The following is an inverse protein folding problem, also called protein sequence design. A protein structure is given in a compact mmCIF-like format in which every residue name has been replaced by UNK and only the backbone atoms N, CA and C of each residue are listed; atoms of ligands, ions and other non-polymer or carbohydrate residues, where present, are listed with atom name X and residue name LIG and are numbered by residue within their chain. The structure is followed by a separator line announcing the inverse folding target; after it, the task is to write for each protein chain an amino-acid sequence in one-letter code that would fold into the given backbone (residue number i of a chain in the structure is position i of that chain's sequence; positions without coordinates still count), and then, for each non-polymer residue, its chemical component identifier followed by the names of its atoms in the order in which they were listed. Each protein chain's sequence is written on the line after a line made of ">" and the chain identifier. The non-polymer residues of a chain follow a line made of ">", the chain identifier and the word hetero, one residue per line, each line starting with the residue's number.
data_IF_376501876980
#
_entry.id   IF_376501876980
#
_cell.length_a   1.000
_cell.length_b   1.000
_cell.length_c   1.000
_cell.angle_alpha   90.00
_cell.angle_beta   90.00
_cell.angle_gamma   90.00
#
_symmetry.space_group_name_H-M   'P 1'
#
loop_
_entity.id
_entity.type
_entity.pdbx_description
1 polymer ?
#
# COMPACT_ATOMS: atom_id res chain seq x y z
N UNK A 1 12.19 26.94 44.64
CA UNK A 1 11.20 25.61 43.92
C UNK A 1 11.05 26.25 42.08
N UNK A 2 12.27 26.11 41.48
CA UNK A 2 11.64 26.45 40.18
C UNK A 2 12.21 25.38 38.87
N UNK A 3 13.45 25.02 39.50
CA UNK A 3 14.07 24.14 38.68
C UNK A 3 13.64 22.58 38.25
N UNK A 4 12.48 22.10 38.79
CA UNK A 4 12.06 20.92 38.72
C UNK A 4 10.89 20.92 36.95
N UNK A 5 10.53 22.13 36.84
CA UNK A 5 9.41 22.17 35.40
C UNK A 5 10.26 22.16 34.44
N UNK A 6 11.42 22.77 34.10
CA UNK A 6 12.22 22.60 32.98
C UNK A 6 12.84 21.48 32.26
N UNK A 7 13.27 20.61 33.58
CA UNK A 7 13.53 19.21 33.15
C UNK A 7 12.89 18.15 33.08
N UNK A 8 11.33 18.11 33.49
CA UNK A 8 10.19 17.03 32.78
C UNK A 8 10.04 17.97 31.33
N UNK A 9 9.99 19.19 30.83
CA UNK A 9 9.59 19.30 30.15
C UNK A 9 10.74 19.07 28.76
N UNK A 10 11.90 18.83 29.36
CA UNK A 10 12.81 18.74 28.03
C UNK A 10 13.12 16.97 28.11
N UNK A 11 12.64 16.33 28.69
CA UNK A 11 12.57 14.89 28.53
C UNK A 11 11.25 14.17 27.94
N UNK A 12 10.23 15.03 27.85
CA UNK A 12 8.98 15.00 27.10
C UNK A 12 9.12 14.63 25.38
N UNK A 13 9.96 16.62 25.10
CA UNK A 13 10.96 16.32 23.96
C UNK A 13 11.78 15.80 23.06
N UNK A 14 12.40 15.36 24.50
CA UNK A 14 13.59 14.05 24.12
C UNK A 14 12.87 12.22 23.73
N UNK A 15 11.57 12.41 24.35
CA UNK A 15 11.15 11.29 24.38
C UNK A 15 10.16 11.20 22.66
N UNK A 16 9.77 12.66 22.46
CA UNK A 16 8.88 12.39 21.16
C UNK A 16 10.32 12.54 19.54
N UNK A 17 11.59 12.67 20.62
CA UNK A 17 12.53 12.83 19.03
C UNK A 17 12.73 11.77 19.33
N UNK A 18 12.56 10.99 19.86
CA UNK A 18 12.91 9.04 19.50
C UNK A 18 11.68 8.38 19.01
N UNK A 19 11.40 9.11 17.92
CA UNK A 19 10.77 8.92 16.90
C UNK A 19 10.97 8.08 16.39
N UNK A 20 10.47 6.64 16.19
CA UNK A 20 10.22 5.64 14.92
C UNK A 20 11.51 5.53 15.05
N UNK A 21 12.43 4.04 15.76
CA UNK A 21 13.55 3.85 15.81
C UNK A 21 13.24 2.93 14.53
N UNK A 22 14.78 2.36 14.19
CA UNK A 22 14.68 1.74 12.56
C UNK A 22 13.99 0.70 12.61
N UNK A 23 14.09 -0.20 13.98
CA UNK A 23 12.92 -1.36 14.51
C UNK A 23 11.36 -1.35 14.43
N UNK A 24 10.64 0.00 14.40
CA UNK A 24 9.39 0.49 14.65
C UNK A 24 8.92 0.56 13.08
N UNK A 25 10.26 1.34 11.99
CA UNK A 25 9.77 1.52 10.68
C UNK A 25 9.64 -0.09 10.05
N UNK A 26 10.26 -0.82 10.34
CA UNK A 26 10.08 -2.75 10.14
C UNK A 26 8.74 -2.75 10.74
N UNK A 27 8.72 -3.07 11.84
CA UNK A 27 7.76 -3.63 12.38
C UNK A 27 6.26 -3.21 11.39
N UNK A 28 5.83 -1.82 11.39
CA UNK A 28 5.26 -0.99 10.90
C UNK A 28 4.86 -1.54 9.14
N UNK A 29 5.87 -1.45 8.38
CA UNK A 29 6.17 -2.42 6.74
C UNK A 29 5.78 -3.70 6.61
N UNK A 30 6.45 -4.13 8.01
CA UNK A 30 5.75 -5.73 7.97
C UNK A 30 4.40 -6.08 8.45
N UNK A 31 3.82 -5.10 9.18
CA UNK A 31 2.37 -5.05 9.03
C UNK A 31 1.36 -4.45 7.87
N UNK A 32 2.20 -3.69 7.47
CA UNK A 32 1.28 -2.80 6.34
C UNK A 32 1.69 -3.78 5.15
N UNK A 33 2.44 -4.91 4.93
CA UNK A 33 3.06 -5.85 3.53
C UNK A 33 2.16 -6.95 4.34
N UNK A 34 1.92 -7.33 5.27
CA UNK A 34 0.93 -8.25 5.67
C UNK A 34 -0.56 -8.04 5.26
N UNK A 35 -0.83 -7.00 6.21
CA UNK A 35 -2.12 -6.30 5.48
C UNK A 35 -2.70 -6.36 3.79
N UNK A 36 -1.92 -5.37 3.14
CA UNK A 36 -1.86 -5.52 1.83
C UNK A 36 -1.71 -7.25 1.11
N UNK A 37 -1.30 -8.00 1.61
CA UNK A 37 -1.13 -9.23 0.85
C UNK A 37 -2.58 -10.18 1.52
N UNK A 38 -3.41 -9.72 2.52
CA UNK A 38 -4.31 -10.34 3.05
C UNK A 38 -5.28 -9.84 2.36
N UNK A 39 -5.38 -8.59 2.10
CA UNK A 39 -6.33 -7.51 1.17
C UNK A 39 -6.71 -8.15 0.18
N UNK A 40 -5.14 -8.32 -0.88
CA UNK A 40 -5.11 -8.82 -2.24
C UNK A 40 -5.94 -10.31 -2.12
N UNK A 41 -5.42 -11.32 -1.51
CA UNK A 41 -6.08 -12.53 -1.22
C UNK A 41 -7.66 -12.39 -1.19
N UNK A 42 -7.84 -11.44 -0.52
CA UNK A 42 -9.81 -11.08 -0.13
C UNK A 42 -10.11 -10.58 -1.53
N UNK A 43 -9.51 -9.58 -1.96
CA UNK A 43 -9.67 -9.35 -3.11
C UNK A 43 -9.74 -9.86 -4.42
N UNK A 44 -8.76 -11.54 -4.48
CA UNK A 44 -8.84 -12.04 -5.58
C UNK A 44 -10.03 -13.14 -5.40
N UNK A 45 -10.81 -13.22 -4.07
CA UNK A 45 -11.60 -13.77 -3.88
C UNK A 45 -13.33 -12.96 -4.01
N UNK A 46 -13.39 -12.01 -4.34
CA UNK A 46 -14.28 -10.78 -4.79
C UNK A 46 -14.35 -10.88 -5.93
N UNK A 47 -13.44 -10.87 -6.85
CA UNK A 47 -13.10 -11.17 -8.29
C UNK A 47 -13.75 -9.67 -8.60
N UNK A 48 -15.09 -9.99 -9.53
CA UNK A 48 -15.72 -9.05 -10.60
C UNK A 48 -16.23 -7.56 -9.46
N UNK A 49 -16.90 -7.90 -7.91
CA UNK A 49 -17.37 -7.28 -7.13
C UNK A 49 -16.03 -6.27 -6.82
N UNK A 50 -15.16 -6.37 -6.45
CA UNK A 50 -13.88 -5.79 -5.62
C UNK A 50 -13.54 -4.41 -6.23
N UNK A 51 -13.95 -3.86 -7.39
CA UNK A 51 -13.71 -2.67 -7.90
C UNK A 51 -15.19 -1.27 -6.89
N UNK A 52 -16.24 -1.83 -6.56
CA UNK A 52 -17.13 -0.92 -6.02
C UNK A 52 -17.39 -1.33 -4.48
N UNK A 53 -15.98 -2.73 -3.78
CA UNK A 53 -16.27 -3.30 -2.59
C UNK A 53 -15.35 -2.24 -1.56
N UNK A 54 -15.90 -2.74 -0.50
CA UNK A 54 -14.93 -2.09 0.61
C UNK A 54 -13.56 -2.67 0.58
N UNK A 55 -13.29 -3.89 0.20
CA UNK A 55 -12.59 -4.42 0.21
C UNK A 55 -11.14 -3.77 -0.90
N UNK A 56 -11.41 -3.22 -2.13
CA UNK A 56 -11.20 -2.74 -3.09
C UNK A 56 -10.69 -1.30 -2.41
N UNK A 57 -11.65 -0.55 -1.98
CA UNK A 57 -11.05 0.64 -1.39
C UNK A 57 -10.31 0.52 -0.35
N UNK A 58 -10.04 -0.55 0.74
CA UNK A 58 -9.21 -0.63 1.91
C UNK A 58 -7.73 -1.28 1.00
N UNK A 59 -7.82 -2.34 0.26
CA UNK A 59 -6.43 -2.36 -0.59
C UNK A 59 -5.87 -1.53 -1.29
N UNK A 60 -6.40 -0.37 -1.98
CA UNK A 60 -6.24 0.76 -2.57
C UNK A 60 -5.28 1.89 -1.54
N UNK A 61 -6.12 1.99 -0.34
CA UNK A 61 -5.40 2.55 0.55
C UNK A 61 -4.23 1.86 0.99
N UNK A 62 -3.91 1.13 1.83
CA UNK A 62 -2.84 0.33 2.20
C UNK A 62 -1.99 0.39 1.04
N UNK A 63 -2.16 0.01 -0.45
CA UNK A 63 -1.12 0.41 -1.51
C UNK A 63 -0.15 1.43 -1.47
N UNK A 64 -1.58 2.66 -1.32
CA UNK A 64 -0.83 3.85 -1.50
C UNK A 64 -0.05 4.49 -0.44
N UNK A 65 -0.83 3.67 0.59
CA UNK A 65 -0.11 3.77 2.56
C UNK A 65 1.17 3.39 2.27
N UNK A 66 1.32 1.89 1.41
CA UNK A 66 3.25 1.46 1.45
C UNK A 66 3.48 2.42 0.78
N UNK A 67 2.92 2.75 -0.93
CA UNK A 67 4.11 3.55 -1.73
C UNK A 67 4.34 4.94 -0.92
N UNK A 68 3.36 5.68 0.02
CA UNK A 68 3.93 6.72 0.99
C UNK A 68 4.97 6.34 1.31
N UNK A 69 4.87 5.35 2.30
CA UNK A 69 5.41 5.03 3.27
C UNK A 69 7.37 4.95 2.77
N UNK A 70 7.25 4.17 1.62
CA UNK A 70 8.35 3.87 1.24
C UNK A 70 9.17 4.68 0.59
N UNK A 71 8.08 6.11 -0.25
CA UNK A 71 8.88 7.73 -0.65
C UNK A 71 9.21 8.02 0.36
N UNK A 72 8.79 8.58 1.97
CA UNK A 72 9.40 8.82 2.75
C UNK A 72 10.30 8.19 3.54
N UNK A 73 11.12 7.31 3.20
CA UNK A 73 11.81 6.67 3.48
C UNK A 73 13.26 7.43 3.08
N UNK A 74 14.47 7.63 4.20
CA UNK A 74 15.63 8.27 3.71
C UNK A 74 16.27 6.76 2.70
N UNK A 75 16.97 7.12 2.21
CA UNK A 75 18.11 6.24 1.74
C UNK A 75 18.67 5.37 2.84
N UNK A 76 19.25 6.13 3.56
CA UNK A 76 20.23 5.14 4.53
C UNK A 76 18.94 4.08 5.43
N UNK A 77 17.75 4.72 5.99
CA UNK A 77 16.85 3.96 6.59
C UNK A 77 16.42 2.62 5.42
N UNK A 78 16.30 3.38 3.84
CA UNK A 78 15.66 2.17 2.91
C UNK A 78 17.32 0.83 2.73
N UNK A 79 18.26 1.09 2.81
CA UNK A 79 19.67 0.22 3.23
C UNK A 79 19.14 -0.55 4.34
N UNK A 80 18.63 -0.34 5.56
CA UNK A 80 18.12 -1.15 6.45
C UNK A 80 17.07 -1.79 6.31
N UNK A 81 16.24 -1.19 5.32
CA UNK A 81 15.07 -2.25 5.49
C UNK A 81 14.98 -2.58 3.64
N UNK A 82 16.25 -3.11 3.34
CA UNK A 82 15.72 -3.48 1.80
C UNK A 82 15.17 -4.86 1.89
N UNK A 83 15.03 -5.93 2.74
CA UNK A 83 14.48 -7.00 3.23
C UNK A 83 12.59 -6.95 2.77
N UNK A 84 12.23 -5.72 3.66
CA UNK A 84 11.03 -5.64 3.76
C UNK A 84 10.32 -5.02 2.60
N UNK A 85 11.41 -3.78 1.84
CA UNK A 85 11.12 -3.04 0.34
C UNK A 85 10.97 -4.13 -0.24
N UNK A 86 11.87 -5.03 -0.76
CA UNK A 86 11.45 -6.35 -1.96
C UNK A 86 10.31 -7.06 -1.62
N UNK A 87 9.92 -7.04 -0.25
CA UNK A 87 8.95 -8.37 0.19
C UNK A 87 7.20 -7.40 -0.15
N UNK A 88 8.04 -6.24 -0.02
CA UNK A 88 6.46 -4.83 -0.53
C UNK A 88 6.42 -4.95 -1.94
N UNK A 89 7.38 -4.87 -2.66
CA UNK A 89 7.31 -5.47 -4.35
C UNK A 89 6.64 -6.75 -4.56
N UNK A 90 7.28 -7.41 -3.77
CA UNK A 90 6.43 -8.86 -3.86
C UNK A 90 4.48 -8.53 -3.67
N UNK A 91 4.52 -8.27 -2.59
CA UNK A 91 2.89 -8.05 -2.21
C UNK A 91 2.07 -7.17 -3.32
N UNK A 92 3.00 -6.74 -3.61
CA UNK A 92 2.36 -4.91 -4.60
C UNK A 92 2.10 -6.00 -6.48
N UNK A 93 2.82 -6.56 -6.56
CA UNK A 93 3.16 -7.40 -7.97
C UNK A 93 1.98 -8.64 -7.65
N UNK A 94 1.79 -9.14 -6.41
CA UNK A 94 0.52 -10.16 -6.52
C UNK A 94 -0.85 -9.60 -6.59
N UNK A 95 -0.76 -7.67 -5.98
CA UNK A 95 -2.14 -7.43 -5.92
C UNK A 95 -2.31 -7.22 -7.74
N UNK A 96 -1.18 -6.49 -8.19
CA UNK A 96 -1.33 -6.13 -9.69
C UNK A 96 -1.93 -7.62 -10.63
N UNK A 97 -1.31 -8.68 -10.23
CA UNK A 97 -1.72 -10.28 -10.71
C UNK A 97 -3.29 -9.87 -10.39
N UNK A 98 -3.71 -10.00 -9.33
CA UNK A 98 -5.16 -10.54 -8.72
C UNK A 98 -5.78 -9.56 -9.73
N UNK A 99 -5.34 -8.07 -9.64
CA UNK A 99 -6.32 -7.02 -10.33
C UNK A 99 -6.45 -7.78 -12.07
N UNK A 100 -5.49 -7.97 -12.58
CA UNK A 100 -5.58 -8.54 -13.77
C UNK A 100 -6.57 -9.72 -13.76
N UNK A 101 -6.65 -10.15 -13.06
CA UNK A 101 -7.68 -11.33 -13.42
C UNK A 101 -9.38 -11.18 -12.39
N UNK A 102 -9.71 -9.64 -11.80
CA UNK A 102 -10.37 -9.04 -11.49
C UNK A 102 -10.87 -8.23 -12.55
N UNK A 103 -10.49 -7.88 -13.43
CA UNK A 103 -10.36 -7.03 -14.57
C UNK A 103 -11.04 -8.02 -15.76
N UNK A 104 -10.42 -9.40 -16.36
CA UNK A 104 -11.11 -10.31 -16.65
C UNK A 104 -12.48 -10.93 -16.64
N UNK A 105 -12.59 -11.17 -15.02
CA UNK A 105 -13.97 -11.88 -14.35
C UNK A 105 -14.91 -10.50 -14.45
N UNK A 106 -14.66 -9.21 -14.42
CA UNK A 106 -15.73 -8.15 -14.75
C UNK A 106 -16.14 -8.03 -16.08
N UNK A 107 -15.06 -8.24 -16.77
CA UNK A 107 -15.14 -7.82 -18.10
C UNK A 107 -16.30 -8.97 -18.93
N UNK A 108 -16.28 -10.07 -18.21
CA UNK A 108 -17.45 -11.41 -18.54
C UNK A 108 -18.96 -10.96 -17.89
N UNK A 109 -18.65 -10.09 -16.48
CA UNK A 109 -20.02 -10.48 -15.77
C UNK A 109 -20.40 -8.80 -17.07
N UNK A 110 -19.79 -7.68 -17.50
CA UNK A 110 -20.43 -6.46 -17.88
C UNK A 110 -21.34 -7.32 -19.10
N UNK A 111 -20.66 -7.93 -20.13
CA UNK A 111 -21.12 -8.33 -20.89
C UNK A 111 -22.78 -9.44 -20.68
N UNK A 112 -23.19 -9.60 -20.05
CA UNK A 112 -24.59 -10.31 -19.20
C UNK A 112 -25.10 -8.79 -18.70
N UNK A 113 -24.73 -8.10 -18.65
CA UNK A 113 -25.67 -6.61 -18.02
C UNK A 113 -26.00 -5.75 -19.23
N UNK A 114 -27.17 -5.04 -18.75
CA UNK A 114 -28.06 -4.42 -19.55
C UNK A 114 -26.86 -3.07 -19.46
N UNK A 115 -26.45 -2.54 -20.59
CA UNK A 115 -25.61 -1.74 -21.52
C UNK A 115 -25.28 -0.40 -20.06
N UNK A 116 -26.32 0.18 -20.12
CA UNK A 116 -26.37 1.35 -19.06
C UNK A 116 -25.69 0.62 -17.76
N UNK A 117 -26.26 -0.45 -16.93
CA UNK A 117 -25.30 -0.88 -15.91
C UNK A 117 -24.28 -1.33 -16.04
N UNK A 118 -23.87 -1.72 -17.22
CA UNK A 118 -22.53 -2.21 -17.83
C UNK A 118 -21.44 -0.90 -17.97
N UNK A 119 -22.02 -0.03 -18.84
CA UNK A 119 -21.33 1.83 -18.92
C UNK A 119 -20.54 1.84 -17.75
N UNK A 120 -21.55 2.23 -16.15
CA UNK A 120 -21.36 2.71 -14.86
C UNK A 120 -20.10 1.87 -14.24
N UNK A 121 -20.46 0.57 -14.51
CA UNK A 121 -19.94 -0.49 -13.82
C UNK A 121 -17.96 -0.59 -14.41
N UNK A 122 -18.31 -0.08 -15.90
CA UNK A 122 -17.11 -0.13 -16.30
C UNK A 122 -16.56 1.16 -16.26
N UNK A 123 -16.78 2.35 -16.01
CA UNK A 123 -16.21 3.03 -15.51
C UNK A 123 -15.68 3.16 -14.44
N UNK A 124 -16.20 2.59 -13.29
CA UNK A 124 -15.85 2.53 -11.91
C UNK A 124 -14.55 1.51 -12.02
N UNK A 125 -14.87 0.33 -12.59
CA UNK A 125 -13.65 -0.63 -12.86
C UNK A 125 -12.18 0.50 -13.43
N UNK A 126 -12.56 1.08 -14.56
CA UNK A 126 -11.24 1.17 -14.82
C UNK A 126 -10.55 2.76 -14.33
N UNK A 127 -11.47 3.52 -13.57
CA UNK A 127 -11.31 3.87 -12.34
C UNK A 127 -10.26 3.63 -11.32
N UNK A 128 -10.97 2.37 -10.69
CA UNK A 128 -10.37 1.92 -9.38
C UNK A 128 -8.73 1.43 -10.18
N UNK A 129 -8.81 0.61 -11.22
CA UNK A 129 -7.76 -0.01 -11.99
C UNK A 129 -6.36 0.96 -12.43
N UNK A 130 -7.15 2.39 -12.60
CA UNK A 130 -5.98 3.55 -12.90
C UNK A 130 -5.39 3.87 -11.72
N UNK A 131 -6.43 3.90 -10.48
CA UNK A 131 -5.91 4.19 -9.10
C UNK A 131 -5.22 3.42 -8.31
N UNK A 132 -5.28 1.74 -8.61
CA UNK A 132 -4.51 0.64 -7.94
C UNK A 132 -3.18 0.83 -9.25
N UNK A 133 -2.84 1.14 -10.21
CA UNK A 133 -2.09 1.16 -11.14
C UNK A 133 -1.00 2.21 -10.38
N UNK A 134 -0.94 3.38 -10.75
CA UNK A 134 -0.33 4.69 -9.95
C UNK A 134 -0.16 4.31 -8.36
N UNK A 135 -0.77 3.52 -7.86
CA UNK A 135 0.05 3.37 -6.27
C UNK A 135 1.03 1.62 -6.29
N UNK A 136 0.54 1.27 -7.25
CA UNK A 136 1.55 0.15 -7.51
C UNK A 136 2.75 0.75 -8.13
N UNK A 137 2.84 1.65 -9.00
CA UNK A 137 3.88 2.31 -9.95
C UNK A 137 4.91 2.88 -8.91
N UNK A 138 4.11 3.64 -7.94
CA UNK A 138 4.83 4.36 -6.54
C UNK A 138 5.37 3.28 -6.42
N UNK A 139 4.99 2.42 -5.47
CA UNK A 139 5.93 0.93 -4.54
C UNK A 139 7.25 0.51 -5.62
N UNK A 140 6.56 0.12 -6.85
CA UNK A 140 7.79 -0.21 -7.54
C UNK A 140 8.71 1.06 -7.74
N UNK A 141 8.25 2.21 -7.81
CA UNK A 141 9.39 3.54 -8.05
C UNK A 141 10.39 3.66 -6.75
N UNK A 142 9.48 3.15 -5.75
CA UNK A 142 10.63 3.15 -4.57
C UNK A 142 11.55 1.44 -3.78
N UNK A 143 10.86 0.74 -4.55
CA UNK A 143 11.76 -0.42 -4.86
C UNK A 143 12.73 -0.60 -5.68
N UNK A 144 12.68 0.32 -6.76
CA UNK A 144 13.77 0.35 -8.09
C UNK A 144 14.64 1.29 -7.51
N UNK A 145 14.04 2.39 -6.96
CA UNK A 145 15.42 3.33 -6.16
C UNK A 145 16.82 2.10 -5.57
N UNK A 146 16.28 0.84 -4.69
CA UNK A 146 17.15 0.31 -3.62
C UNK A 146 17.64 -1.15 -4.20
N UNK A 147 16.83 -0.89 -5.69
CA UNK A 147 17.08 -2.42 -6.61
C UNK A 147 18.38 -2.10 -7.09
N UNK A 148 19.93 -0.84 -7.18
CA UNK A 148 20.77 -0.36 -8.20
C UNK A 148 21.53 -0.71 -7.06
N UNK A 149 22.59 -2.15 -7.75
CA UNK A 149 23.98 -2.44 -7.25
C UNK A 149 24.72 -1.01 -7.50
N UNK A 150 25.70 -0.82 -6.09
CA UNK A 150 25.96 0.06 -5.52
C UNK A 150 27.89 -0.71 -6.01
#
# INVERSE_FOLDING_TARGET
>A
MRQTEASMAQQDHERQRQGAGPADIVQQLQTMIAAVRTLADSAVQQGAALPVSQTGAQLRNAVSGLGHLLSALDPQTLAMVQTQVREAGKAVDAVEAGLTGTKESAEQVFRTMSADRAEAAKAISDRFQAEMQDAVSRVRGAVSIVALPQ
#
